data_IF_389820107422
#
_entry.id   IF_389820107422
#
_cell.length_a   1.000
_cell.length_b   1.000
_cell.length_c   1.000
_cell.angle_alpha   90.00
_cell.angle_beta   90.00
_cell.angle_gamma   90.00
#
_symmetry.space_group_name_H-M   'P 1'
#
loop_
_entity.id
_entity.type
_entity.pdbx_description
1 polymer ?
#
# COMPACT_ATOMS: atom_id res chain seq x y z
N UNK A 1 7.38 1.39 28.24
CA UNK A 1 5.88 1.83 28.23
C UNK A 1 4.98 1.90 27.10
N UNK A 2 4.20 1.85 27.06
CA UNK A 2 3.12 1.96 26.11
C UNK A 2 2.60 3.17 25.84
N UNK A 3 2.21 4.05 27.26
CA UNK A 3 2.20 5.62 27.14
C UNK A 3 3.40 6.44 26.13
N UNK A 4 4.40 6.12 26.35
CA UNK A 4 5.53 6.69 25.37
C UNK A 4 5.68 6.34 23.89
N UNK A 5 5.18 5.07 23.60
CA UNK A 5 4.83 4.74 22.00
C UNK A 5 4.04 5.42 21.60
N UNK A 6 3.08 5.53 22.15
CA UNK A 6 1.55 6.12 21.45
C UNK A 6 1.69 7.61 21.53
N UNK A 7 2.49 8.15 22.34
CA UNK A 7 2.51 9.82 22.00
C UNK A 7 3.82 10.19 21.48
N UNK A 8 4.73 9.12 21.17
CA UNK A 8 5.99 9.58 20.07
C UNK A 8 5.32 10.10 18.79
N UNK A 9 6.41 11.20 18.77
CA UNK A 9 6.27 11.32 17.36
C UNK A 9 6.99 10.22 15.99
N UNK A 10 6.15 10.75 15.30
CA UNK A 10 6.91 9.57 13.92
C UNK A 10 8.08 9.31 13.72
N UNK A 11 9.08 10.08 13.46
CA UNK A 11 10.65 10.23 13.55
C UNK A 11 11.05 9.07 14.49
N UNK A 12 10.16 9.47 15.75
CA UNK A 12 11.02 8.28 16.88
C UNK A 12 10.30 6.89 16.83
N UNK A 13 9.22 6.91 16.45
CA UNK A 13 8.32 5.30 15.95
C UNK A 13 9.55 4.47 14.74
N UNK A 14 9.99 5.51 13.86
CA UNK A 14 10.80 5.07 12.78
C UNK A 14 12.27 4.90 13.06
N UNK A 15 12.75 5.66 14.33
CA UNK A 15 14.22 4.89 14.76
C UNK A 15 13.70 3.77 15.88
N UNK A 16 13.00 3.56 16.38
CA UNK A 16 12.81 2.47 16.94
C UNK A 16 12.69 1.01 16.40
N UNK A 17 11.62 1.65 15.29
CA UNK A 17 11.73 0.43 14.50
C UNK A 17 12.83 -0.25 13.60
N UNK A 18 13.29 0.98 12.77
CA UNK A 18 14.79 0.65 12.17
C UNK A 18 16.03 0.44 12.97
N UNK A 19 16.18 0.62 13.94
CA UNK A 19 17.30 1.01 14.62
C UNK A 19 17.52 -0.29 15.65
N UNK A 20 16.16 -0.25 16.54
CA UNK A 20 15.94 -1.11 18.12
C UNK A 20 15.15 -2.34 17.35
N UNK A 21 14.64 -2.70 16.18
CA UNK A 21 13.46 -3.78 15.82
C UNK A 21 12.92 -3.32 16.51
N UNK A 22 11.64 -2.55 17.13
CA UNK A 22 11.03 -2.42 17.90
C UNK A 22 9.33 -2.89 17.43
N UNK A 23 8.70 -4.11 17.56
CA UNK A 23 7.58 -4.33 16.78
C UNK A 23 6.57 -3.82 17.19
N UNK A 24 6.56 -2.84 18.24
CA UNK A 24 5.80 -1.90 18.65
C UNK A 24 5.11 -0.81 18.33
N UNK A 25 6.83 -0.40 17.99
CA UNK A 25 6.44 0.87 16.82
C UNK A 25 6.30 0.57 15.28
N UNK A 26 6.53 -0.44 14.69
CA UNK A 26 6.13 -0.91 13.31
C UNK A 26 4.53 -1.07 13.29
N UNK A 27 3.67 -1.88 14.28
CA UNK A 27 2.69 -1.87 14.65
C UNK A 27 1.69 -0.15 14.19
N UNK A 28 2.49 0.64 15.52
CA UNK A 28 1.80 2.06 15.43
C UNK A 28 1.96 3.04 13.97
N UNK A 29 2.99 2.23 13.45
CA UNK A 29 3.36 3.21 12.04
C UNK A 29 2.66 1.94 10.82
N UNK A 30 2.67 0.96 11.01
CA UNK A 30 1.84 0.15 9.93
C UNK A 30 -0.20 0.82 10.11
N UNK A 31 -0.50 1.19 11.51
CA UNK A 31 -1.97 1.27 11.81
C UNK A 31 -2.14 2.60 11.35
N UNK A 32 -0.59 3.43 11.44
CA UNK A 32 -1.34 4.97 11.27
C UNK A 32 -1.36 5.18 9.33
N UNK A 33 -0.52 3.84 8.28
CA UNK A 33 -0.73 4.48 7.34
C UNK A 33 -1.97 3.47 6.70
N UNK A 34 -1.96 2.32 7.27
CA UNK A 34 -3.13 1.34 6.71
C UNK A 34 -4.18 1.82 5.94
N UNK A 35 -5.06 2.53 6.34
CA UNK A 35 -6.23 3.48 6.00
C UNK A 35 -5.86 3.97 4.51
N UNK A 36 -4.71 4.83 4.39
CA UNK A 36 -4.49 5.09 3.22
C UNK A 36 -3.65 4.23 2.00
N UNK A 37 -3.12 3.19 2.29
CA UNK A 37 -2.94 2.05 1.68
C UNK A 37 -4.43 0.82 1.34
N UNK A 38 -4.81 0.83 2.35
CA UNK A 38 -6.32 0.50 1.72
C UNK A 38 -7.16 0.85 0.91
N UNK A 39 -7.18 2.48 1.19
CA UNK A 39 -7.71 3.43 -0.25
C UNK A 39 -6.94 3.32 -1.77
N UNK A 40 -6.03 3.19 -1.45
CA UNK A 40 -5.18 2.85 -2.82
C UNK A 40 -5.61 1.58 -3.38
N UNK A 41 -5.77 0.46 -2.55
CA UNK A 41 -6.25 -0.68 -2.59
C UNK A 41 -7.69 -0.95 -3.38
N UNK A 42 -8.61 0.13 -3.07
CA UNK A 42 -9.99 -0.13 -2.94
C UNK A 42 -10.36 1.55 -4.74
N UNK A 43 -8.99 1.93 -4.47
CA UNK A 43 -9.09 2.95 -5.68
C UNK A 43 -9.06 1.67 -7.16
N UNK A 44 -7.68 0.97 -6.81
CA UNK A 44 -7.48 0.06 -8.09
C UNK A 44 -8.71 -0.79 -8.17
N UNK A 45 -9.31 -1.35 -7.58
CA UNK A 45 -10.80 -2.28 -7.39
C UNK A 45 -11.56 -1.32 -8.07
N UNK A 46 -11.88 -0.67 -7.75
CA UNK A 46 -13.31 0.22 -8.54
C UNK A 46 -12.89 0.44 -10.07
N UNK A 47 -12.01 0.51 -10.26
CA UNK A 47 -11.69 0.65 -11.97
C UNK A 47 -11.58 -0.13 -12.68
N UNK A 48 -11.78 -1.84 -12.02
CA UNK A 48 -11.61 -3.01 -12.95
C UNK A 48 -12.52 -4.05 -12.31
N UNK A 49 -14.19 -3.71 -11.69
CA UNK A 49 -15.42 -4.38 -11.54
C UNK A 49 -15.69 -5.22 -11.73
N UNK A 50 -15.32 -4.58 -13.26
CA UNK A 50 -16.39 -5.96 -14.39
C UNK A 50 -15.94 -7.56 -14.20
N UNK A 51 -14.67 -7.88 -13.00
CA UNK A 51 -14.07 -9.21 -13.11
C UNK A 51 -14.46 -9.98 -12.33
N UNK A 52 -15.31 -9.31 -11.33
CA UNK A 52 -16.42 -9.61 -9.76
C UNK A 52 -15.01 -10.30 -9.08
N UNK A 53 -14.22 -9.41 -9.22
CA UNK A 53 -13.23 -9.56 -7.80
C UNK A 53 -13.48 -9.31 -6.31
N UNK A 54 -13.24 -9.64 -5.07
CA UNK A 54 -13.03 -8.88 -4.10
C UNK A 54 -12.38 -7.92 -4.05
N UNK A 55 -12.83 -7.17 -3.35
CA UNK A 55 -12.45 -5.91 -3.03
C UNK A 55 -10.76 -6.03 -1.77
N UNK A 56 -11.53 -7.03 -1.01
CA UNK A 56 -10.66 -7.45 0.11
C UNK A 56 -9.42 -8.02 -0.29
N UNK A 57 -9.44 -8.60 -1.39
CA UNK A 57 -8.03 -8.76 -1.76
C UNK A 57 -7.07 -7.61 -1.83
N UNK A 58 -7.69 -7.19 -2.80
CA UNK A 58 -7.06 -5.43 -3.55
C UNK A 58 -6.55 -5.08 -1.65
N UNK A 59 -7.18 -4.77 -0.58
CA UNK A 59 -6.86 -4.27 0.13
C UNK A 59 -5.50 -4.94 0.78
N UNK A 60 -5.84 -6.38 1.05
CA UNK A 60 -4.68 -7.01 1.65
C UNK A 60 -2.96 -7.10 0.61
N UNK A 61 -3.54 -6.77 -0.37
CA UNK A 61 -2.17 -6.46 -1.57
C UNK A 61 -1.80 -5.46 -1.19
N UNK A 62 -2.35 -4.34 -0.81
CA UNK A 62 -2.00 -2.79 -0.61
C UNK A 62 -0.86 -3.07 0.41
N UNK A 63 -1.36 -3.63 1.68
CA UNK A 63 -1.29 -4.14 3.46
C UNK A 63 0.27 -4.42 3.25
N UNK A 64 0.49 -5.76 2.33
CA UNK A 64 1.68 -6.50 2.10
C UNK A 64 2.32 -5.34 1.30
N UNK A 65 2.11 -4.45 0.21
CA UNK A 65 3.02 -3.08 -0.22
C UNK A 65 3.66 -2.43 1.09
N UNK A 66 3.05 -2.01 1.70
CA UNK A 66 2.79 -0.82 2.89
C UNK A 66 3.83 -1.90 3.72
N UNK A 67 4.11 -2.79 4.27
CA UNK A 67 5.22 -3.83 4.93
C UNK A 67 6.00 -3.36 4.22
N UNK A 68 6.07 -3.74 3.26
CA UNK A 68 7.28 -4.03 2.60
C UNK A 68 7.84 -2.80 2.39
N UNK A 69 7.15 -1.57 1.88
CA UNK A 69 7.79 -0.39 1.72
C UNK A 69 8.35 0.02 3.40
N UNK A 70 7.57 -0.06 4.24
CA UNK A 70 8.53 0.32 5.66
C UNK A 70 9.61 -0.26 6.12
N UNK A 71 9.55 -1.55 5.97
CA UNK A 71 10.80 -2.25 6.04
C UNK A 71 12.10 -2.06 5.01
N UNK A 72 11.76 -1.16 4.02
CA UNK A 72 12.94 -0.56 3.14
C UNK A 72 12.90 1.27 3.50
N UNK A 73 12.36 1.68 3.72
CA UNK A 73 12.01 3.18 4.37
C UNK A 73 13.55 3.64 5.25
N UNK A 74 14.07 4.40 4.13
CA UNK A 74 15.25 5.47 5.29
C UNK A 74 14.35 6.58 5.46
N UNK A 75 14.09 6.79 6.92
CA UNK A 75 13.47 8.04 7.07
C UNK A 75 15.09 9.39 7.61
N UNK A 76 16.13 9.12 7.13
CA UNK A 76 16.85 10.15 7.32
C UNK A 76 17.32 10.85 5.95
N UNK A 77 16.54 10.43 4.88
CA UNK A 77 16.58 10.97 3.48
C UNK A 77 15.65 12.15 3.39
N UNK A 78 14.85 12.32 4.22
CA UNK A 78 14.39 13.66 3.87
C UNK A 78 12.94 13.34 2.83
N UNK A 79 12.95 12.17 3.05
CA UNK A 79 11.95 12.33 2.04
C UNK A 79 10.27 11.45 2.88
N UNK A 80 9.06 12.05 2.19
CA UNK A 80 7.57 11.78 3.00
C UNK A 80 7.62 10.48 2.65
N UNK A 81 7.27 9.25 3.54
CA UNK A 81 6.95 7.96 3.40
C UNK A 81 6.48 7.71 2.63
N UNK A 82 5.03 8.63 2.53
CA UNK A 82 3.90 8.27 1.68
C UNK A 82 4.31 8.67 0.07
N UNK A 83 4.93 9.45 -0.22
CA UNK A 83 5.63 9.54 -1.36
C UNK A 83 6.80 8.34 -2.11
N UNK A 84 7.54 7.66 -0.94
CA UNK A 84 8.15 6.79 -1.18
C UNK A 84 6.97 5.61 -0.93
N UNK A 85 6.73 5.23 -0.45
CA UNK A 85 5.48 4.11 -0.37
C UNK A 85 4.73 3.82 -1.69
N UNK A 86 4.35 5.08 -2.16
CA UNK A 86 2.76 4.91 -3.12
C UNK A 86 3.59 3.87 -4.19
N UNK A 87 4.87 4.06 -5.19
CA UNK A 87 4.60 3.01 -6.14
C UNK A 87 4.80 1.70 -5.26
N UNK A 88 5.24 1.24 -4.24
CA UNK A 88 5.72 -0.21 -3.90
C UNK A 88 3.73 -0.49 -3.34
N UNK A 89 3.12 0.19 -3.00
CA UNK A 89 1.60 -0.14 -2.53
C UNK A 89 1.38 -0.55 -3.66
N UNK A 90 1.15 0.62 -4.99
CA UNK A 90 0.60 0.15 -6.37
C UNK A 90 0.75 -0.92 -6.69
N UNK A 91 2.71 -0.94 -7.41
CA UNK A 91 3.05 -2.15 -7.45
C UNK A 91 2.72 -3.74 -6.74
N UNK A 92 2.48 -3.53 -5.67
CA UNK A 92 1.75 -4.97 -4.77
C UNK A 92 0.04 -5.52 -5.31
N UNK A 93 -0.34 -4.16 -5.34
CA UNK A 93 -1.62 -3.93 -5.79
C UNK A 93 -2.04 -4.87 -7.18
N UNK A 94 -1.29 -4.31 -8.19
CA UNK A 94 -0.94 -4.96 -9.72
C UNK A 94 -0.23 -6.16 -9.92
N UNK A 95 0.65 -6.38 -9.15
CA UNK A 95 1.35 -7.87 -8.87
C UNK A 95 0.23 -8.91 -8.67
N UNK A 96 -0.99 -8.29 -7.41
CA UNK A 96 -1.52 -9.45 -6.86
C UNK A 96 -2.75 -9.37 -7.92
N UNK A 97 -2.97 -8.16 -8.55
CA UNK A 97 -4.13 -8.12 -9.47
C UNK A 97 -3.91 -9.05 -10.34
N UNK A 98 -2.72 -9.55 -11.09
CA UNK A 98 -2.24 -10.49 -12.41
C UNK A 98 -2.14 -11.46 -11.98
N UNK A 99 -1.97 -12.15 -10.37
CA UNK A 99 -2.50 -13.38 -10.07
C UNK A 99 -4.00 -13.83 -9.83
N UNK A 100 -4.65 -12.60 -9.36
CA UNK A 100 -6.15 -12.85 -9.19
C UNK A 100 -6.53 -13.00 -10.26
N UNK A 101 -6.76 -12.36 -11.91
CA UNK A 101 -6.72 -12.83 -12.87
C UNK A 101 -6.43 -14.27 -13.97
N UNK A 102 -5.07 -14.14 -13.44
CA UNK A 102 -4.74 -15.66 -13.97
C UNK A 102 -5.45 -16.95 -13.14
N UNK A 103 -5.45 -16.95 -12.21
CA UNK A 103 -6.25 -17.99 -11.45
C UNK A 103 -7.74 -18.30 -11.58
N UNK A 104 -8.37 -17.01 -12.46
CA UNK A 104 -9.92 -17.04 -13.18
C UNK A 104 -9.81 -17.11 -14.35
N UNK A 105 -8.45 -17.80 -14.88
CA UNK A 105 -8.45 -17.98 -16.63
C UNK A 105 -8.48 -16.77 -17.31
N UNK A 106 -8.12 -15.77 -16.78
CA UNK A 106 -8.08 -15.05 -17.87
C UNK A 106 -7.13 -14.67 -18.55
N UNK A 107 -7.02 -14.49 -20.21
CA UNK A 107 -5.79 -14.02 -20.66
C UNK A 107 -4.65 -13.23 -20.21
N UNK A 108 -3.94 -13.56 -20.81
CA UNK A 108 -2.76 -12.44 -20.50
C UNK A 108 -2.97 -10.92 -21.12
N UNK A 109 -3.43 -11.07 -22.66
CA UNK A 109 -4.18 -9.71 -23.23
C UNK A 109 -5.12 -8.91 -22.16
N UNK A 110 -6.44 -9.43 -21.49
CA UNK A 110 -6.93 -9.33 -21.03
C UNK A 110 -6.99 -8.63 -19.96
N UNK A 111 -5.63 -9.25 -18.93
CA UNK A 111 -5.42 -9.21 -17.81
C UNK A 111 -4.40 -7.59 -18.17
N UNK A 112 -3.56 -7.76 -19.23
CA UNK A 112 -2.80 -6.23 -19.55
C UNK A 112 -4.02 -4.81 -19.95
N UNK A 113 -5.25 -5.83 -20.40
CA UNK A 113 -6.20 -4.44 -20.32
C UNK A 113 -6.37 -3.83 -19.24
N UNK A 114 -7.02 -4.94 -18.22
CA UNK A 114 -7.78 -4.54 -17.14
C UNK A 114 -6.34 -3.58 -16.36
N UNK A 115 -5.06 -4.20 -16.31
CA UNK A 115 -4.20 -3.51 -15.67
C UNK A 115 -3.74 -1.73 -16.40
N UNK A 116 -4.02 -1.54 -17.55
CA UNK A 116 -4.37 -0.16 -18.24
C UNK A 116 -5.30 0.59 -18.29
N UNK A 117 -6.76 -0.17 -17.87
CA UNK A 117 -7.93 0.26 -17.26
C UNK A 117 -7.47 1.24 -16.08
N UNK A 118 -6.95 0.49 -14.85
CA UNK A 118 -6.73 1.08 -13.69
C UNK A 118 -5.40 2.16 -13.78
N UNK A 119 -4.59 1.83 -14.38
CA UNK A 119 -3.67 2.95 -14.93
C UNK A 119 -3.89 4.36 -15.61
N UNK A 120 -4.99 3.93 -15.70
CA UNK A 120 -5.47 5.50 -16.63
C UNK A 120 -6.36 6.69 -15.60
N UNK A 121 -6.53 5.92 -15.04
CA UNK A 121 -6.43 6.82 -13.72
C UNK A 121 -6.05 7.03 -12.58
N UNK A 122 -4.87 7.02 -12.48
CA UNK A 122 -3.71 7.21 -11.93
C UNK A 122 -3.36 8.13 -10.85
N UNK A 123 -4.06 9.56 -11.56
CA UNK A 123 -4.21 10.80 -10.67
C UNK A 123 -4.92 10.51 -9.92
N UNK A 124 -6.62 10.29 -9.84
CA UNK A 124 -7.09 9.75 -8.86
C UNK A 124 -6.64 9.44 -7.13
N UNK A 125 -5.79 8.49 -7.88
CA UNK A 125 -4.69 7.83 -6.69
C UNK A 125 -4.10 8.69 -5.91
N UNK A 126 -3.57 9.75 -6.98
CA UNK A 126 -2.38 10.93 -6.53
C UNK A 126 -3.28 12.36 -5.77
N UNK A 127 -4.55 11.88 -6.34
CA UNK A 127 -5.32 13.19 -5.50
C UNK A 127 -6.22 12.36 -4.02
N UNK A 128 -6.49 11.49 -4.08
CA UNK A 128 -6.35 10.65 -2.38
C UNK A 128 -5.02 11.17 -1.64
N UNK A 129 -4.21 10.78 -1.86
CA UNK A 129 -2.98 11.05 -1.24
C UNK A 129 -2.91 12.44 -0.54
N UNK A 130 -3.40 13.91 -1.64
CA UNK A 130 -2.74 14.97 -1.22
C UNK A 130 -4.31 15.06 -0.33
N UNK A 131 -5.13 14.51 0.18
CA UNK A 131 -6.64 14.73 1.13
C UNK A 131 -5.86 13.92 2.51
#
# INVERSE_FOLDING_TARGET
>A
MATVIETAPEHELWRRYRQDSDSIARDRLFMQYMPWAAAVGRSVYRRISIYSLDSEDFVQNAELGLLDAMSRFDPDRGVDFRAYARPRVRGSVFNGLRTLLSERGVSNDDARYAERLAHMHSGDLDAFDSV
#
